data_IF_359681459745
#
_entry.id   IF_359681459745
#
_cell.length_a   1.000
_cell.length_b   1.000
_cell.length_c   1.000
_cell.angle_alpha   90.00
_cell.angle_beta   90.00
_cell.angle_gamma   90.00
#
_symmetry.space_group_name_H-M   'P 1'
#
loop_
_entity.id
_entity.type
_entity.pdbx_description
1 polymer ?
#
# COMPACT_ATOMS: atom_id res chain seq x y z
N UNK A 1 -6.84 -2.11 28.38
CA UNK A 1 -7.50 -3.00 27.76
C UNK A 1 -8.50 -2.22 26.67
N UNK A 2 -8.93 -1.18 27.06
CA UNK A 2 -10.07 -0.35 26.27
C UNK A 2 -8.88 -0.25 25.23
N UNK A 3 -7.53 0.30 25.12
CA UNK A 3 -6.92 0.69 23.85
C UNK A 3 -6.30 -0.42 22.75
N UNK A 4 -6.01 -1.43 23.16
CA UNK A 4 -6.51 -2.33 22.37
C UNK A 4 -7.21 -2.86 21.89
N UNK A 5 -8.50 -2.79 22.40
CA UNK A 5 -9.63 -2.81 21.73
C UNK A 5 -10.14 -1.80 20.25
N UNK A 6 -9.81 -0.54 20.65
CA UNK A 6 -9.86 0.85 19.20
C UNK A 6 -8.48 0.04 18.38
N UNK A 7 -7.83 0.03 18.93
CA UNK A 7 -6.49 -0.42 18.00
C UNK A 7 -6.78 -1.98 17.20
N UNK A 8 -7.49 -2.81 17.80
CA UNK A 8 -7.89 -3.86 16.80
C UNK A 8 -9.21 -3.52 15.84
N UNK A 9 -10.00 -2.39 16.67
CA UNK A 9 -11.25 -2.06 16.06
C UNK A 9 -10.99 -1.11 14.60
N UNK A 10 -10.23 -0.21 14.67
CA UNK A 10 -9.44 0.07 13.75
C UNK A 10 -8.52 -0.57 12.65
N UNK A 11 -8.03 -1.39 12.78
CA UNK A 11 -7.51 -2.75 11.66
C UNK A 11 -8.48 -3.01 11.18
N UNK A 12 -9.49 -3.26 12.00
CA UNK A 12 -10.43 -4.44 11.12
C UNK A 12 -11.42 -2.98 10.51
N UNK A 13 -11.41 -2.00 10.46
CA UNK A 13 -12.01 -0.74 9.98
C UNK A 13 -11.15 -0.44 8.36
N UNK A 14 -9.46 -0.60 8.63
CA UNK A 14 -8.88 -0.51 7.58
C UNK A 14 -8.79 -1.77 7.02
N UNK A 15 -8.98 -2.88 7.25
CA UNK A 15 -9.08 -3.98 6.67
C UNK A 15 -9.83 -4.12 5.84
N UNK A 16 -11.06 -3.89 5.76
CA UNK A 16 -12.53 -3.57 4.99
C UNK A 16 -12.59 -3.22 4.22
N UNK A 17 -11.50 -2.03 4.18
CA UNK A 17 -11.61 -0.42 3.07
C UNK A 17 -12.24 0.92 4.07
N UNK A 18 -12.54 0.90 5.36
CA UNK A 18 -13.13 2.39 6.12
C UNK A 18 -11.95 3.06 6.82
N UNK A 19 -11.39 3.99 5.95
CA UNK A 19 -10.02 4.37 6.12
C UNK A 19 -10.56 5.57 7.09
N UNK A 20 -11.96 6.61 6.61
CA UNK A 20 -11.94 7.55 7.80
C UNK A 20 -11.99 7.18 9.08
N UNK A 21 -13.05 5.91 9.47
CA UNK A 21 -13.40 5.17 10.75
C UNK A 21 -12.19 4.59 11.51
N UNK A 22 -11.49 4.01 10.62
CA UNK A 22 -9.73 3.28 11.10
C UNK A 22 -8.78 4.40 11.61
N UNK A 23 -8.69 5.66 11.00
CA UNK A 23 -7.96 6.94 11.42
C UNK A 23 -8.24 7.25 12.60
N UNK A 24 -10.17 7.23 12.47
CA UNK A 24 -10.50 7.79 14.14
C UNK A 24 -10.38 7.02 15.49
N UNK A 25 -10.45 5.67 15.13
CA UNK A 25 -10.04 4.62 16.22
C UNK A 25 -8.78 4.55 16.67
N UNK A 26 -7.83 4.40 15.35
CA UNK A 26 -6.22 4.04 15.74
C UNK A 26 -5.75 5.31 16.69
N UNK A 27 -5.72 6.77 16.01
CA UNK A 27 -5.78 8.31 16.67
C UNK A 27 -6.16 7.60 17.97
N UNK A 28 -7.21 7.70 18.32
CA UNK A 28 -8.15 7.41 19.72
C UNK A 28 -7.24 5.95 20.85
N UNK A 29 -7.21 5.09 20.12
CA UNK A 29 -6.24 4.03 20.57
C UNK A 29 -4.54 4.70 21.08
N UNK A 30 -4.08 5.19 20.14
CA UNK A 30 -2.84 5.42 20.10
C UNK A 30 -2.62 6.83 21.12
N UNK A 31 -3.48 7.59 21.41
CA UNK A 31 -3.63 9.31 22.24
C UNK A 31 -4.06 8.09 24.04
N UNK A 32 -5.12 7.17 23.77
CA UNK A 32 -4.68 6.40 25.35
C UNK A 32 -3.72 5.81 25.46
N UNK A 33 -2.88 4.97 24.45
CA UNK A 33 -1.74 4.49 24.55
C UNK A 33 -0.54 5.28 25.23
N UNK A 34 -0.57 6.25 24.23
CA UNK A 34 0.97 7.25 24.91
C UNK A 34 0.57 7.66 26.33
N UNK A 35 -0.66 8.29 26.48
CA UNK A 35 -1.27 8.52 28.14
C UNK A 35 -0.53 7.08 29.21
N UNK A 36 -0.73 6.22 28.73
CA UNK A 36 -0.48 4.93 29.78
C UNK A 36 1.06 4.52 29.34
N UNK A 37 1.76 5.35 28.98
CA UNK A 37 3.57 4.91 28.88
C UNK A 37 4.75 5.82 29.81
N UNK A 38 3.75 6.38 30.99
CA UNK A 38 4.16 7.07 31.95
C UNK A 38 4.92 5.91 33.25
N UNK A 39 4.43 5.35 32.88
CA UNK A 39 5.35 3.45 33.31
C UNK A 39 5.75 2.81 32.66
N UNK A 40 7.54 3.43 32.68
CA UNK A 40 8.37 2.41 31.62
C UNK A 40 8.11 0.91 31.88
N UNK A 41 8.30 -0.18 31.41
CA UNK A 41 8.43 -1.78 31.28
C UNK A 41 9.06 -2.22 30.20
N UNK A 42 10.08 -2.78 30.31
CA UNK A 42 10.84 -4.32 29.62
C UNK A 42 9.90 -5.38 28.85
N UNK A 43 8.96 -5.12 28.29
CA UNK A 43 8.13 -5.83 27.60
C UNK A 43 8.47 -6.12 25.91
N UNK A 44 9.34 -6.86 25.51
CA UNK A 44 9.63 -6.99 23.68
C UNK A 44 8.43 -7.28 23.02
N UNK A 45 7.11 -8.18 23.31
CA UNK A 45 6.23 -8.31 22.64
C UNK A 45 5.23 -6.96 22.55
N UNK A 46 5.47 -5.93 23.58
CA UNK A 46 4.65 -5.02 24.01
C UNK A 46 5.06 -4.14 23.02
N UNK A 47 6.40 -4.01 23.08
CA UNK A 47 6.89 -3.05 22.16
C UNK A 47 6.95 -3.00 20.22
N UNK A 48 6.75 -4.72 20.40
CA UNK A 48 6.77 -5.38 18.49
C UNK A 48 5.14 -4.99 18.23
N UNK A 49 4.22 -4.97 19.35
CA UNK A 49 3.03 -4.59 18.77
C UNK A 49 2.32 -3.40 18.86
N UNK A 50 3.34 -1.90 19.99
CA UNK A 50 3.35 -0.65 19.44
C UNK A 50 4.37 -0.23 18.03
N UNK A 51 5.08 -1.26 17.86
CA UNK A 51 5.82 -0.61 16.53
C UNK A 51 4.76 -1.02 15.57
N UNK A 52 3.97 -1.88 15.29
CA UNK A 52 2.77 -2.60 14.35
C UNK A 52 1.76 -1.36 14.51
N UNK A 53 1.15 -1.08 15.15
CA UNK A 53 0.20 -0.31 15.53
C UNK A 53 0.82 0.85 15.21
N UNK A 54 1.72 1.31 15.43
CA UNK A 54 2.18 2.62 14.73
C UNK A 54 1.99 3.15 13.05
N UNK A 55 3.02 1.84 12.54
CA UNK A 55 3.03 1.61 10.98
C UNK A 55 1.67 1.42 10.54
N UNK A 56 0.77 0.71 11.45
CA UNK A 56 -0.77 0.69 10.58
C UNK A 56 -1.19 2.39 10.84
N UNK A 57 -1.13 3.21 11.46
CA UNK A 57 -1.23 4.10 11.71
C UNK A 57 -0.85 5.26 10.98
N UNK A 58 -0.07 5.14 10.67
CA UNK A 58 0.77 6.19 9.69
C UNK A 58 0.34 5.21 8.15
N UNK A 59 0.52 4.32 8.08
CA UNK A 59 -0.40 3.92 6.48
C UNK A 59 -1.97 3.95 6.43
N UNK A 60 -2.39 4.62 7.14
CA UNK A 60 -3.72 4.74 7.75
C UNK A 60 -3.80 6.62 7.00
N UNK A 61 -3.19 6.80 8.00
CA UNK A 61 -2.75 8.31 7.84
C UNK A 61 -2.53 9.08 6.29
N UNK A 62 -1.86 8.61 5.66
CA UNK A 62 -1.08 8.35 4.54
C UNK A 62 -2.77 8.10 3.06
N UNK A 63 -2.92 7.26 3.44
CA UNK A 63 -4.54 6.46 2.57
C UNK A 63 -5.59 7.43 2.96
N UNK A 64 -5.40 8.11 4.40
CA UNK A 64 -6.48 8.94 4.52
C UNK A 64 -5.78 10.98 3.80
N UNK A 65 -4.95 10.55 3.01
CA UNK A 65 -4.20 12.01 2.50
C UNK A 65 -3.50 12.59 2.99
N UNK A 66 -2.90 12.62 4.41
CA UNK A 66 -1.71 13.13 4.68
C UNK A 66 -0.64 12.74 4.77
N UNK A 67 0.33 12.36 3.47
CA UNK A 67 1.52 11.93 3.33
C UNK A 67 2.86 12.58 4.07
N UNK A 68 2.59 13.72 4.58
CA UNK A 68 3.52 13.87 4.90
C UNK A 68 3.67 13.56 6.80
N UNK A 69 2.51 13.85 6.99
CA UNK A 69 2.44 13.66 8.54
C UNK A 69 2.76 11.44 8.90
N UNK A 70 1.81 10.76 7.41
CA UNK A 70 2.90 9.55 7.45
C UNK A 70 3.85 9.33 7.44
N UNK A 71 4.74 10.00 6.93
CA UNK A 71 6.26 9.90 6.50
C UNK A 71 6.88 10.02 7.92
N UNK A 72 6.41 11.52 8.62
CA UNK A 72 7.18 12.16 9.74
C UNK A 72 7.33 10.98 10.54
N UNK A 73 5.68 10.31 10.77
CA UNK A 73 5.46 8.78 12.01
C UNK A 73 6.77 7.90 10.93
N UNK A 74 6.38 7.41 10.24
CA UNK A 74 7.47 6.66 9.20
C UNK A 74 8.95 6.68 10.00
N UNK A 75 9.39 7.86 9.66
CA UNK A 75 10.69 8.63 9.95
C UNK A 75 11.07 8.35 11.67
N UNK A 76 10.42 8.37 12.39
CA UNK A 76 10.03 8.04 13.63
C UNK A 76 10.39 6.83 13.57
N UNK A 77 9.48 5.87 13.41
CA UNK A 77 9.85 4.29 13.72
C UNK A 77 11.22 3.97 12.75
N UNK A 78 11.45 4.85 11.66
CA UNK A 78 13.10 3.82 11.59
C UNK A 78 14.21 4.77 12.51
N UNK A 79 13.88 5.47 13.33
CA UNK A 79 14.92 6.50 13.63
C UNK A 79 15.21 5.50 15.16
N UNK A 80 13.70 5.17 15.82
CA UNK A 80 13.81 4.22 16.91
C UNK A 80 14.08 2.95 16.64
N UNK A 81 14.09 2.21 15.54
CA UNK A 81 14.53 1.09 15.04
C UNK A 81 16.23 0.84 14.87
N UNK A 82 16.87 1.98 14.51
CA UNK A 82 18.37 2.34 14.89
C UNK A 82 18.57 0.76 13.68
N UNK A 83 19.74 0.41 14.45
CA UNK A 83 20.47 -0.54 13.24
C UNK A 83 20.15 -1.87 13.42
N UNK A 84 19.46 -1.91 14.67
CA UNK A 84 18.66 -3.37 14.55
C UNK A 84 18.30 -4.23 13.98
N UNK A 85 18.70 -5.73 13.10
CA UNK A 85 18.20 -5.59 11.98
C UNK A 85 16.55 -5.93 11.92
N UNK A 86 16.20 -6.84 13.01
CA UNK A 86 14.41 -7.22 13.15
C UNK A 86 13.52 -5.63 13.16
N UNK A 87 14.02 -4.60 13.95
CA UNK A 87 13.45 -3.63 13.80
C UNK A 87 13.27 -2.67 12.49
N UNK A 88 14.52 -2.77 12.10
CA UNK A 88 15.11 -2.37 10.54
C UNK A 88 13.51 -3.01 9.56
N UNK A 89 13.88 -4.22 9.29
CA UNK A 89 12.80 -5.11 8.43
C UNK A 89 11.70 -4.98 8.78
N UNK A 90 11.08 -4.99 9.95
CA UNK A 90 9.75 -4.03 10.48
C UNK A 90 9.62 -2.40 9.66
N UNK A 91 9.92 -2.01 10.44
CA UNK A 91 9.91 -0.35 10.32
C UNK A 91 9.86 -0.32 8.35
N UNK A 92 10.91 -0.95 7.76
CA UNK A 92 10.99 -0.86 5.69
C UNK A 92 10.00 -1.56 5.53
N UNK A 93 9.46 -3.22 6.06
CA UNK A 93 8.37 -3.30 5.22
C UNK A 93 7.29 -2.70 6.01
N UNK A 94 6.73 -1.10 6.86
CA UNK A 94 5.62 -0.70 6.53
C UNK A 94 5.65 0.16 6.05
N UNK A 95 6.68 1.08 5.49
CA UNK A 95 7.40 2.11 4.93
C UNK A 95 7.35 1.96 3.22
N UNK A 96 8.02 0.52 3.07
CA UNK A 96 7.37 0.12 1.58
C UNK A 96 5.86 0.09 1.57
N UNK A 97 5.11 -0.69 2.44
CA UNK A 97 3.55 -0.42 1.94
C UNK A 97 2.98 0.76 1.52
N UNK A 98 3.22 2.03 2.37
CA UNK A 98 2.89 2.85 2.56
C UNK A 98 3.48 3.50 1.33
N UNK A 99 4.34 3.25 0.94
CA UNK A 99 5.01 4.50 -0.04
C UNK A 99 4.64 3.53 -1.53
N UNK A 100 4.33 2.53 -2.46
CA UNK A 100 3.54 2.03 -2.78
C UNK A 100 2.43 2.47 -3.45
N UNK A 101 1.39 2.48 -2.04
CA UNK A 101 -0.08 3.08 -2.20
C UNK A 101 0.00 4.25 -2.29
N UNK A 102 1.30 5.36 -1.59
CA UNK A 102 1.23 6.59 -1.78
C UNK A 102 1.74 7.01 -3.54
N UNK A 103 2.22 5.92 -4.47
CA UNK A 103 3.04 6.01 -5.91
C UNK A 103 4.30 7.25 -6.07
N UNK A 104 4.74 6.59 -4.69
CA UNK A 104 5.99 7.40 -4.70
C UNK A 104 7.26 6.01 -4.67
N UNK A 105 7.75 5.85 -5.87
CA UNK A 105 9.15 4.82 -6.14
C UNK A 105 10.45 5.15 -5.67
N UNK A 106 10.61 6.38 -5.62
CA UNK A 106 12.10 6.79 -4.64
C UNK A 106 11.75 6.50 -3.48
N UNK A 107 10.83 6.78 -2.67
CA UNK A 107 10.57 6.09 -1.32
C UNK A 107 10.62 4.88 -1.48
N UNK A 108 10.21 4.00 -1.99
CA UNK A 108 9.72 2.58 -1.75
C UNK A 108 10.82 1.69 -2.28
N UNK A 109 11.80 2.63 -2.88
CA UNK A 109 13.42 1.77 -3.54
C UNK A 109 13.90 2.07 -2.08
N UNK A 110 14.11 3.46 -1.67
CA UNK A 110 15.13 3.70 -0.47
C UNK A 110 14.93 2.31 0.79
N UNK A 111 13.59 2.46 0.97
CA UNK A 111 13.04 2.14 2.51
C UNK A 111 13.28 0.25 2.03
N UNK A 112 13.36 0.02 0.60
CA UNK A 112 13.47 -1.78 0.39
C UNK A 112 14.49 -1.85 0.54
N UNK A 113 15.33 -0.96 0.01
CA UNK A 113 16.85 -1.36 -0.60
C UNK A 113 17.52 -1.55 1.57
N UNK A 114 17.17 -0.43 2.29
CA UNK A 114 17.56 -0.27 3.37
C UNK A 114 17.15 -1.90 4.13
N UNK A 115 15.60 -2.19 4.32
CA UNK A 115 15.23 -3.58 4.56
C UNK A 115 16.06 -4.58 4.00
N UNK A 116 16.01 -4.95 3.11
CA UNK A 116 16.88 -5.64 2.47
C UNK A 116 18.33 -5.82 2.48
N UNK A 117 19.09 -5.14 2.86
CA UNK A 117 20.65 -4.89 3.13
C UNK A 117 21.00 -5.33 5.13
N UNK A 118 19.74 -5.30 5.77
CA UNK A 118 20.17 -5.73 7.13
C UNK A 118 19.60 -7.17 7.00
N UNK A 119 18.86 -8.05 5.85
CA UNK A 119 18.19 -9.02 6.02
C UNK A 119 18.39 -9.78 4.47
N UNK A 120 19.38 -9.86 3.91
CA UNK A 120 19.82 -10.22 2.66
C UNK A 120 19.61 -11.63 2.13
N UNK A 121 19.64 -13.08 3.44
CA UNK A 121 19.41 -13.87 3.34
C UNK A 121 17.92 -14.21 3.62
N UNK A 122 17.07 -13.29 4.03
CA UNK A 122 15.63 -13.32 3.27
C UNK A 122 14.82 -14.14 5.03
N UNK A 123 15.38 -14.21 6.01
CA UNK A 123 15.47 -14.77 7.14
C UNK A 123 13.87 -14.48 7.74
N UNK A 124 13.40 -13.01 7.00
CA UNK A 124 12.18 -12.43 7.41
C UNK A 124 11.01 -13.08 6.44
N UNK A 125 11.03 -14.07 5.73
CA UNK A 125 10.28 -14.03 5.13
C UNK A 125 8.98 -13.60 4.65
N UNK A 126 8.02 -13.18 5.37
CA UNK A 126 6.82 -12.29 5.10
C UNK A 126 7.28 -11.02 4.94
N UNK A 127 8.20 -10.41 5.92
CA UNK A 127 8.18 -8.77 5.79
C UNK A 127 9.10 -8.22 4.67
N UNK A 128 10.24 -9.07 4.27
CA UNK A 128 11.01 -9.19 3.50
C UNK A 128 10.44 -9.55 1.87
N UNK A 129 9.54 -10.33 2.03
CA UNK A 129 8.38 -10.46 0.96
C UNK A 129 7.86 -8.61 -0.13
N UNK A 130 7.51 -8.26 1.52
CA UNK A 130 7.32 -6.78 0.47
C UNK A 130 8.14 -5.94 0.26
N UNK A 131 9.40 -5.66 1.03
CA UNK A 131 10.27 -5.07 0.32
C UNK A 131 10.78 -5.60 -0.87
N UNK A 132 10.63 -6.66 -1.00
CA UNK A 132 11.41 -7.70 -3.06
C UNK A 132 10.13 -6.96 -3.51
N UNK A 133 9.07 -7.33 -3.42
CA UNK A 133 7.90 -6.33 -3.77
C UNK A 133 8.21 -5.03 -4.85
N UNK A 134 8.36 -4.29 -3.73
CA UNK A 134 8.29 -2.62 -3.48
C UNK A 134 9.21 -2.49 -4.00
N UNK A 135 10.77 -3.42 -4.33
CA UNK A 135 11.81 -2.83 -5.15
C UNK A 135 11.41 -3.02 -6.51
N UNK A 136 10.89 -4.15 -6.81
CA UNK A 136 10.23 -4.50 -8.11
C UNK A 136 9.98 -3.64 -8.95
N UNK A 137 8.50 -2.68 -7.87
CA UNK A 137 7.36 -2.08 -8.67
C UNK A 137 8.58 -0.48 -8.32
N UNK A 138 9.22 -0.03 -7.98
CA UNK A 138 10.38 0.99 -7.95
C UNK A 138 10.68 1.06 -9.51
N UNK A 139 11.36 -0.31 -9.46
CA UNK A 139 12.17 -0.06 -10.91
C UNK A 139 11.43 0.02 -11.74
N UNK A 140 9.98 -0.92 -12.23
CA UNK A 140 8.89 -0.58 -13.15
C UNK A 140 8.55 0.80 -13.47
N UNK A 141 8.54 1.25 -12.08
CA UNK A 141 7.97 2.93 -12.50
C UNK A 141 8.74 3.76 -12.58
N UNK A 142 10.14 3.61 -12.45
CA UNK A 142 11.16 4.82 -12.69
C UNK A 142 11.74 4.48 -14.38
N UNK A 143 11.17 3.04 -15.32
CA UNK A 143 11.44 2.62 -16.29
C UNK A 143 12.63 1.81 -16.48
N UNK A 144 12.89 1.26 -15.30
CA UNK A 144 14.25 0.21 -15.22
C UNK A 144 13.68 -1.20 -15.52
N UNK A 145 13.89 -1.29 -16.52
CA UNK A 145 12.99 -2.65 -16.89
C UNK A 145 12.04 -3.26 -16.40
N UNK A 146 10.96 -2.55 -16.87
CA UNK A 146 9.21 -2.71 -16.19
C UNK A 146 9.09 -4.15 -16.39
N UNK A 147 9.36 -4.75 -17.82
CA UNK A 147 8.91 -6.36 -17.95
C UNK A 147 9.57 -7.10 -16.99
N UNK A 148 10.74 -7.19 -17.11
CA UNK A 148 11.47 -7.90 -15.74
C UNK A 148 11.08 -7.87 -14.21
N UNK A 149 10.65 -6.53 -14.04
CA UNK A 149 10.98 -6.20 -12.39
C UNK A 149 9.43 -6.86 -12.47
N UNK A 150 8.13 -6.94 -13.61
CA UNK A 150 7.22 -7.55 -13.43
C UNK A 150 6.87 -9.01 -12.99
N UNK A 151 7.59 -9.55 -14.01
CA UNK A 151 8.03 -11.39 -13.64
C UNK A 151 8.44 -11.30 -12.59
N UNK A 152 9.75 -10.70 -11.52
CA UNK A 152 10.14 -11.42 -10.79
C UNK A 152 9.08 -10.93 -9.87
N UNK A 153 8.40 -9.86 -9.78
CA UNK A 153 7.08 -9.30 -8.71
C UNK A 153 5.98 -10.80 -9.03
N UNK A 154 5.95 -11.21 -10.26
CA UNK A 154 4.70 -12.25 -10.17
C UNK A 154 5.15 -13.42 -9.71
N UNK A 155 6.47 -13.96 -9.97
CA UNK A 155 7.35 -14.69 -9.34
C UNK A 155 6.83 -14.74 -7.95
N UNK A 156 7.17 -13.86 -7.40
CA UNK A 156 7.22 -13.26 -5.83
C UNK A 156 5.70 -13.94 -5.22
N UNK A 157 5.35 -13.47 -5.70
CA UNK A 157 3.42 -13.25 -4.96
C UNK A 157 2.85 -14.86 -5.21
N UNK A 158 3.27 -15.33 -6.58
CA UNK A 158 2.91 -16.72 -6.56
C UNK A 158 3.28 -17.73 -5.38
N UNK A 159 4.73 -17.43 -5.16
CA UNK A 159 6.07 -18.27 -4.30
C UNK A 159 5.53 -18.14 -2.79
N UNK A 160 4.67 -16.96 -2.70
CA UNK A 160 4.95 -16.60 -1.21
C UNK A 160 3.19 -15.64 -0.87
N UNK A 161 2.48 -15.07 -1.69
CA UNK A 161 1.03 -14.57 -1.09
C UNK A 161 0.12 -15.29 -1.38
N UNK A 162 0.22 -16.56 -2.42
CA UNK A 162 -1.24 -16.96 -2.76
C UNK A 162 -1.60 -17.97 -1.92
N UNK A 163 -0.83 -18.67 -1.76
CA UNK A 163 -0.79 -20.37 -1.00
C UNK A 163 0.06 -20.48 0.35
N UNK A 164 -0.54 -20.23 1.60
CA UNK A 164 -1.40 -19.92 2.16
C UNK A 164 -1.78 -18.16 1.55
N UNK A 165 -2.93 -17.83 1.20
CA UNK A 165 -2.71 -16.71 1.09
C UNK A 165 -3.08 -15.43 2.39
N UNK A 166 -2.05 -14.46 1.95
CA UNK A 166 -1.35 -13.66 2.87
C UNK A 166 -1.88 -12.13 2.54
N UNK A 167 -1.55 -11.36 3.86
CA UNK A 167 -2.23 -10.32 4.04
C UNK A 167 -1.31 -9.21 2.86
N UNK A 168 -2.24 -8.69 1.97
CA UNK A 168 -1.86 -7.55 1.20
C UNK A 168 -1.86 -7.98 -0.47
N UNK A 169 -2.39 -9.87 -0.55
CA UNK A 169 -2.59 -10.51 -1.86
C UNK A 169 -2.80 -9.84 -3.10
N UNK A 170 -4.31 -9.03 -2.62
CA UNK A 170 -4.51 -8.40 -3.39
C UNK A 170 -4.08 -7.03 -3.64
N UNK A 171 -3.59 -6.04 -3.15
CA UNK A 171 -2.69 -5.04 -3.34
C UNK A 171 -1.42 -5.55 -4.16
N UNK A 172 -0.93 -6.20 -4.00
CA UNK A 172 0.27 -6.77 -4.73
C UNK A 172 -0.28 -7.30 -6.13
N UNK A 173 -1.08 -8.38 -6.70
CA UNK A 173 -1.99 -8.09 -8.03
C UNK A 173 -2.10 -6.78 -8.55
N UNK A 174 -2.95 -5.85 -7.64
CA UNK A 174 -3.12 -4.33 -8.03
C UNK A 174 -1.95 -4.09 -8.86
N UNK A 175 -0.68 -3.84 -7.89
CA UNK A 175 0.94 -3.23 -8.46
C UNK A 175 1.70 -3.95 -9.25
N UNK A 176 0.97 -5.14 -9.40
CA UNK A 176 1.83 -6.12 -10.58
C UNK A 176 1.09 -5.56 -11.58
N UNK A 177 -0.41 -5.12 -11.70
CA UNK A 177 -0.88 -4.76 -12.79
C UNK A 177 -0.61 -2.87 -13.21
N UNK A 178 -0.09 -2.18 -12.32
CA UNK A 178 0.52 -1.13 -12.67
C UNK A 178 2.14 -1.23 -13.70
N UNK A 179 2.56 -2.50 -12.85
CA UNK A 179 3.84 -2.66 -13.06
C UNK A 179 4.06 -2.76 -14.70
N UNK A 180 2.55 -3.95 -15.12
CA UNK A 180 2.35 -4.87 -16.74
C UNK A 180 1.75 -3.31 -17.65
N UNK A 181 1.45 -2.07 -17.29
CA UNK A 181 0.73 -1.30 -17.62
C UNK A 181 2.14 -0.36 -18.01
N UNK A 182 3.32 -0.38 -17.07
CA UNK A 182 4.31 0.41 -17.29
C UNK A 182 5.47 -0.48 -18.31
N UNK A 183 4.95 -1.98 -18.65
CA UNK A 183 5.69 -2.69 -19.53
C UNK A 183 5.24 -2.49 -20.85
N UNK A 184 3.56 -2.05 -21.04
CA UNK A 184 3.26 -1.44 -22.46
C UNK A 184 2.58 -2.83 -22.88
N UNK A 185 1.93 -3.39 -21.46
CA UNK A 185 1.54 -5.11 -21.48
C UNK A 185 0.14 -4.90 -20.73
N UNK A 186 -1.17 -3.95 -21.72
CA UNK A 186 -2.53 -3.88 -21.26
C UNK A 186 -2.81 -4.60 -20.80
N UNK A 187 -3.36 -5.89 -21.63
CA UNK A 187 -3.63 -7.13 -21.41
C UNK A 187 -3.38 -8.38 -20.17
N UNK A 188 -2.26 -8.27 -20.14
CA UNK A 188 -1.49 -8.86 -18.55
C UNK A 188 -1.80 -7.79 -17.66
N UNK A 189 -1.93 -6.82 -17.66
CA UNK A 189 -2.40 -5.77 -16.52
C UNK A 189 -3.74 -5.81 -16.03
N UNK A 190 -4.53 -6.07 -17.33
CA UNK A 190 -6.12 -6.31 -16.71
C UNK A 190 -6.02 -7.53 -16.11
N UNK A 191 -5.68 -8.89 -16.53
CA UNK A 191 -5.41 -10.18 -16.03
C UNK A 191 -4.81 -10.27 -14.24
N UNK A 192 -4.11 -9.54 -14.33
CA UNK A 192 -3.25 -9.34 -12.90
C UNK A 192 -4.32 -8.41 -11.97
N UNK A 193 -4.98 -7.52 -12.78
CA UNK A 193 -6.36 -7.09 -11.67
C UNK A 193 -7.47 -7.79 -11.59
N UNK A 194 -7.96 -8.57 -12.57
CA UNK A 194 -9.12 -9.57 -12.50
C UNK A 194 -8.58 -10.77 -11.21
N UNK A 195 -7.03 -10.10 -10.92
CA UNK A 195 -6.71 -11.88 -10.09
C UNK A 195 -6.96 -10.94 -8.58
N UNK A 196 -6.41 -9.39 -8.47
CA UNK A 196 -6.75 -8.68 -7.20
C UNK A 196 -7.92 -8.41 -7.08
N UNK A 197 -9.16 -8.28 -7.66
CA UNK A 197 -10.41 -8.46 -7.74
C UNK A 197 -10.83 -9.80 -6.96
N UNK A 198 -10.59 -10.62 -7.34
CA UNK A 198 -10.85 -12.29 -6.71
C UNK A 198 -10.44 -12.04 -5.64
N UNK A 199 -9.17 -11.87 -5.31
CA UNK A 199 -8.68 -11.66 -3.64
C UNK A 199 -9.40 -10.13 -2.81
N UNK A 200 -9.61 -9.33 -3.28
CA UNK A 200 -10.60 -8.77 -2.35
C UNK A 200 -11.85 -9.43 -2.11
N UNK A 201 -12.33 -9.78 -3.24
CA UNK A 201 -13.89 -10.60 -3.07
C UNK A 201 -13.91 -11.69 -2.22
N UNK A 202 -12.42 -12.65 -2.01
CA UNK A 202 -12.54 -13.85 -1.07
C UNK A 202 -12.08 -13.50 -0.11
N UNK A 203 -11.62 -12.62 0.29
CA UNK A 203 -11.12 -12.35 1.37
C UNK A 203 -11.12 -11.02 2.26
N UNK A 204 -12.34 -10.06 1.70
CA UNK A 204 -12.55 -8.75 1.86
C UNK A 204 -11.22 -7.54 2.37
N UNK A 205 -10.04 -7.99 1.75
CA UNK A 205 -9.20 -6.84 2.07
C UNK A 205 -9.10 -5.60 1.01
N UNK A 206 -10.22 -5.09 1.59
CA UNK A 206 -10.61 -3.29 0.66
C UNK A 206 -10.01 -2.57 0.68
N UNK A 207 -8.64 -2.16 2.17
CA UNK A 207 -8.42 -1.00 1.68
C UNK A 207 -7.46 -0.16 0.84
N UNK A 208 -6.88 -1.25 -0.15
CA UNK A 208 -6.23 -0.72 -1.29
C UNK A 208 -7.49 -0.76 -2.95
N UNK A 209 -8.71 -0.64 -2.35
CA UNK A 209 -9.75 -0.56 -3.59
C UNK A 209 -9.61 0.44 -4.52
N UNK A 210 -9.48 1.53 -4.39
CA UNK A 210 -9.50 2.52 -4.52
C UNK A 210 -8.52 2.71 -5.77
N UNK A 211 -7.65 1.87 -5.15
CA UNK A 211 -6.31 2.63 -6.03
C UNK A 211 -6.15 1.16 -7.11
N UNK A 212 -6.97 -0.15 -6.77
CA UNK A 212 -7.30 -0.97 -7.97
C UNK A 212 -8.29 -0.85 -9.15
N UNK A 213 -9.16 0.18 -8.73
CA UNK A 213 -10.06 0.84 -9.53
C UNK A 213 -9.90 2.21 -10.44
N UNK A 214 -8.23 2.93 -9.86
CA UNK A 214 -7.95 3.70 -10.44
C UNK A 214 -7.00 2.74 -11.65
N UNK A 215 -6.60 1.14 -11.39
CA UNK A 215 -5.54 1.19 -12.08
C UNK A 215 -6.76 0.06 -13.06
N UNK A 216 -7.69 -0.12 -12.48
CA UNK A 216 -8.52 -0.30 -13.70
C UNK A 216 -9.03 0.45 -15.08
N UNK A 217 -9.37 2.04 -14.65
CA UNK A 217 -9.08 3.15 -15.34
C UNK A 217 -8.17 3.26 -16.49
N UNK A 218 -6.82 3.28 -16.04
CA UNK A 218 -5.78 3.24 -16.45
C UNK A 218 -5.57 1.99 -17.73
N UNK A 219 -5.89 1.08 -17.40
CA UNK A 219 -6.20 -0.17 -18.00
C UNK A 219 -6.83 0.09 -19.58
N UNK A 220 -7.92 0.56 -19.12
CA UNK A 220 -9.36 0.82 -20.60
C UNK A 220 -8.46 1.66 -21.23
N UNK A 221 -7.99 2.57 -20.30
CA UNK A 221 -7.02 3.94 -21.44
C UNK A 221 -6.26 3.27 -22.61
N UNK A 222 -5.27 2.57 -21.50
CA UNK A 222 -4.34 1.84 -22.38
C UNK A 222 -4.63 0.59 -23.42
N UNK A 223 -5.77 0.00 -23.24
CA UNK A 223 -6.66 -0.40 -24.32
C UNK A 223 -7.23 -0.18 -25.33
N UNK A 224 -7.18 1.95 -25.39
CA UNK A 224 -8.02 2.13 -26.05
C UNK A 224 -9.60 2.09 -26.31
N UNK A 225 -9.83 2.13 -25.20
CA UNK A 225 -11.58 1.73 -24.61
C UNK A 225 -12.20 3.54 -25.31
N UNK A 226 -13.43 3.50 -25.48
CA UNK A 226 -13.97 4.99 -25.25
C UNK A 226 -13.49 5.94 -23.95
N UNK A 227 -13.18 7.30 -24.31
CA UNK A 227 -12.66 8.06 -23.29
C UNK A 227 -14.06 8.20 -22.43
N UNK A 228 -15.10 8.66 -22.26
CA UNK A 228 -16.48 7.92 -22.06
C UNK A 228 -16.56 7.05 -20.68
N UNK A 229 -16.21 5.48 -21.25
CA UNK A 229 -16.32 4.78 -20.50
C UNK A 229 -14.56 4.77 -19.47
N UNK A 230 -13.75 5.35 -19.98
CA UNK A 230 -12.12 5.64 -19.21
C UNK A 230 -12.29 6.20 -18.03
N UNK A 231 -13.44 7.83 -18.50
CA UNK A 231 -14.05 8.66 -17.60
C UNK A 231 -14.90 7.88 -16.45
N UNK A 232 -15.79 7.12 -16.56
CA UNK A 232 -16.69 6.47 -15.96
C UNK A 232 -15.89 5.50 -15.10
N UNK A 233 -15.04 5.17 -15.16
CA UNK A 233 -14.53 4.24 -14.35
C UNK A 233 -13.21 4.87 -13.37
N UNK A 234 -13.09 5.60 -13.72
CA UNK A 234 -12.28 6.47 -12.94
C UNK A 234 -13.30 7.74 -11.52
N UNK A 235 -14.61 8.42 -12.78
CA UNK A 235 -14.94 8.90 -11.15
C UNK A 235 -15.45 7.92 -10.56
N UNK A 236 -15.97 6.46 -10.88
CA UNK A 236 -16.21 5.45 -9.56
C UNK A 236 -15.64 5.21 -8.99
N UNK A 237 -14.28 5.40 -9.09
CA UNK A 237 -12.81 4.98 -8.51
C UNK A 237 -12.97 5.96 -7.23
N UNK A 238 -13.11 7.65 -7.94
CA UNK A 238 -13.14 8.75 -6.94
C UNK A 238 -13.83 8.77 -5.71
N UNK A 239 -14.80 7.94 -6.22
CA UNK A 239 -16.59 8.36 -5.25
C UNK A 239 -16.22 7.20 -4.35
N UNK A 240 -16.03 5.89 -4.94
CA UNK A 240 -15.96 5.03 -3.43
C UNK A 240 -14.59 5.10 -2.75
N UNK A 241 -13.70 5.87 -3.52
CA UNK A 241 -12.70 6.42 -2.34
C UNK A 241 -12.94 7.71 -1.38
N UNK A 242 -13.84 8.29 -1.92
CA UNK A 242 -14.28 9.36 -1.15
C UNK A 242 -14.94 9.05 0.13
N UNK A 243 -16.28 7.54 0.03
CA UNK A 243 -16.91 7.51 0.71
C UNK A 243 -16.30 6.85 1.70
N UNK A 244 -15.07 6.43 1.37
CA UNK A 244 -14.24 4.97 2.11
C UNK A 244 -13.61 6.20 3.30
N UNK A 245 -13.49 7.59 2.96
CA UNK A 245 -12.28 8.60 3.34
C UNK A 245 -11.12 7.88 2.95
N UNK A 246 -10.63 7.35 2.19
CA UNK A 246 -9.13 6.93 1.31
C UNK A 246 -8.90 8.08 0.33
N UNK A 247 -8.52 9.46 1.31
CA UNK A 247 -8.38 10.09 -0.26
C UNK A 247 -7.07 10.91 -1.02
N UNK A 248 -6.32 9.77 -0.61
CA UNK A 248 -5.10 9.86 -1.26
C UNK A 248 -5.47 9.45 -2.46
N UNK A 249 -6.44 8.39 -2.72
CA UNK A 249 -7.02 7.65 -3.96
C UNK A 249 -7.45 8.91 -4.82
N UNK A 250 -8.45 9.82 -3.48
CA UNK A 250 -8.91 10.41 -4.85
C UNK A 250 -8.48 11.12 -5.60
N UNK A 251 -7.35 12.25 -4.49
CA UNK A 251 -6.50 13.28 -5.19
C UNK A 251 -6.00 12.01 -6.54
N UNK A 252 -5.37 10.77 -6.59
CA UNK A 252 -4.37 10.49 -7.48
C UNK A 252 -6.00 10.25 -8.88
N UNK A 253 -6.96 10.18 -8.43
CA UNK A 253 -7.99 9.37 -9.17
C UNK A 253 -8.15 11.30 -10.09
N UNK A 254 -8.39 12.09 -9.41
CA UNK A 254 -8.61 13.77 -9.64
C UNK A 254 -7.34 13.62 -10.75
N UNK A 255 -5.97 13.71 -10.53
CA UNK A 255 -4.83 14.14 -11.30
C UNK A 255 -5.59 13.30 -12.17
N UNK A 256 -5.61 11.56 -12.56
CA UNK A 256 -5.79 11.09 -14.11
C UNK A 256 -6.94 11.57 -14.64
N UNK A 257 -7.98 12.03 -14.08
CA UNK A 257 -9.04 12.87 -14.68
C UNK A 257 -8.29 13.80 -15.19
N UNK A 258 -7.90 14.97 -14.91
CA UNK A 258 -7.29 15.85 -15.58
C UNK A 258 -6.26 15.50 -16.46
N UNK A 259 -5.05 14.74 -16.35
CA UNK A 259 -4.70 14.26 -17.14
C UNK A 259 -5.40 13.95 -18.82
N UNK A 260 -6.37 13.17 -18.65
CA UNK A 260 -7.54 12.99 -19.97
C UNK A 260 -8.16 14.09 -20.08
N UNK A 261 -8.53 15.30 -19.22
CA UNK A 261 -8.76 16.11 -20.31
C UNK A 261 -7.80 16.92 -20.81
N UNK A 262 -7.42 16.68 -20.41
CA UNK A 262 -5.38 17.45 -21.22
C UNK A 262 -5.28 16.93 -22.71
N UNK A 263 -5.25 15.65 -22.37
CA UNK A 263 -5.11 14.93 -23.87
C UNK A 263 -6.42 14.92 -24.48
N UNK A 264 -7.46 15.09 -24.24
CA UNK A 264 -8.05 15.44 -25.64
C UNK A 264 -8.42 16.75 -25.88
N UNK A 265 -7.84 17.37 -25.17
CA UNK A 265 -7.72 18.98 -25.53
C UNK A 265 -6.37 19.35 -26.57
N UNK A 266 -5.50 18.33 -26.50
CA UNK A 266 -4.36 18.45 -27.54
C UNK A 266 -4.97 18.02 -28.90
N UNK A 267 -5.82 17.18 -29.17
CA UNK A 267 -6.16 16.28 -30.38
C UNK A 267 -7.24 16.92 -30.86
#
# INVERSE_FOLDING_TARGET
>A
MHAYGLNAWGIHQWYIGNIGEALRFLTEGDQIMLSDLAGREDNPVRHDLQLLMAGVLAEVTALHGDVEAARALLDKLEADAGDAPYAVTISSAIAVRTAVLVGDPDWALRAAERGIAVDPQFSFVILGTYQRLARCWALAMTGQNPAGAAEEAERIITARLVDPPRSCVATWHGLLGEMRLMAGAPTAAAAALDRADHFLDTHGQRYSEGLILLLRARVLQALGKPVTEVRAAAEWARELSAERGAHLFVRRTEQFLAELDQQLADH
#
